data_IF_471672059625
#
_entry.id   IF_471672059625
#
_cell.length_a   1.000
_cell.length_b   1.000
_cell.length_c   1.000
_cell.angle_alpha   90.00
_cell.angle_beta   90.00
_cell.angle_gamma   90.00
#
_symmetry.space_group_name_H-M   'P 1'
#
loop_
_entity.id
_entity.type
_entity.pdbx_description
1 polymer ?
#
# COMPACT_ATOMS: atom_id res chain seq x y z
N UNK A 1 -12.83 -10.96 20.42
CA UNK A 1 -13.03 -10.63 19.25
C UNK A 1 -13.09 -11.95 18.08
N UNK A 2 -13.89 -11.89 17.47
CA UNK A 2 -14.20 -13.32 16.82
C UNK A 2 -14.27 -12.93 15.69
N UNK A 3 -12.87 -12.55 14.43
CA UNK A 3 -13.24 -12.35 12.83
C UNK A 3 -13.63 -13.76 12.55
N UNK A 4 -14.84 -13.85 12.16
CA UNK A 4 -15.31 -14.99 11.15
C UNK A 4 -15.08 -14.73 9.49
N UNK A 5 -14.26 -15.21 9.40
CA UNK A 5 -13.60 -15.31 7.59
C UNK A 5 -14.55 -15.62 6.79
N UNK A 6 -15.62 -16.04 6.78
CA UNK A 6 -16.89 -16.37 6.64
C UNK A 6 -16.81 -15.75 4.73
N UNK A 7 -17.07 -16.06 3.93
CA UNK A 7 -17.04 -15.25 2.70
C UNK A 7 -15.83 -14.95 1.70
N UNK A 8 -14.71 -14.91 2.63
CA UNK A 8 -13.13 -14.24 2.27
C UNK A 8 -12.53 -15.94 1.09
N UNK A 9 -13.00 -16.61 1.06
CA UNK A 9 -12.68 -17.52 0.11
C UNK A 9 -13.23 -17.70 -1.02
N UNK A 10 -14.29 -16.55 -1.67
CA UNK A 10 -15.05 -16.31 -2.87
C UNK A 10 -13.91 -15.87 -3.94
N UNK A 11 -13.49 -15.06 -3.14
CA UNK A 11 -12.53 -13.84 -3.68
C UNK A 11 -10.78 -14.16 -3.59
N UNK A 12 -10.75 -15.71 -3.24
CA UNK A 12 -9.42 -15.73 -3.40
C UNK A 12 -8.79 -16.61 -4.87
N UNK A 13 -7.79 -16.15 -5.23
CA UNK A 13 -7.38 -16.77 -6.82
C UNK A 13 -6.13 -17.37 -6.15
N UNK A 14 -5.53 -18.85 -6.91
CA UNK A 14 -3.78 -19.21 -7.28
C UNK A 14 -3.48 -18.21 -8.17
N UNK A 15 -2.18 -18.20 -7.54
CA UNK A 15 -0.90 -17.46 -8.29
C UNK A 15 0.08 -18.37 -8.37
N UNK A 16 1.00 -18.53 -9.50
CA UNK A 16 2.08 -19.29 -9.96
C UNK A 16 3.18 -18.69 -8.72
N UNK A 17 4.14 -19.86 -8.19
CA UNK A 17 4.45 -19.43 -6.74
C UNK A 17 6.31 -19.09 -8.07
N UNK A 18 6.37 -17.84 -7.86
CA UNK A 18 7.65 -17.35 -8.59
C UNK A 18 9.12 -18.09 -8.38
N UNK A 19 10.53 -17.92 -9.02
CA UNK A 19 11.43 -18.61 -8.96
C UNK A 19 12.08 -18.26 -7.83
N UNK A 20 11.70 -16.93 -6.74
CA UNK A 20 12.12 -16.77 -5.68
C UNK A 20 10.90 -17.51 -4.67
N UNK A 21 10.65 -19.11 -4.51
CA UNK A 21 9.40 -19.93 -3.54
C UNK A 21 9.35 -19.00 -2.56
N UNK A 22 8.22 -18.84 -2.27
CA UNK A 22 7.52 -18.65 -0.95
C UNK A 22 7.90 -19.98 -0.40
N UNK A 23 8.74 -19.50 1.40
CA UNK A 23 8.59 -20.83 2.24
C UNK A 23 7.51 -21.37 1.87
N UNK A 24 7.60 -23.04 2.68
CA UNK A 24 6.95 -23.82 2.39
C UNK A 24 5.71 -23.45 3.37
N UNK A 25 3.75 -23.64 3.40
CA UNK A 25 3.14 -23.30 4.32
C UNK A 25 3.35 -23.99 5.33
N UNK A 26 3.91 -23.54 6.75
CA UNK A 26 3.98 -24.04 7.91
C UNK A 26 2.58 -24.77 8.73
N UNK A 27 1.41 -23.87 8.58
CA UNK A 27 0.42 -24.06 9.57
C UNK A 27 0.42 -23.73 10.63
N UNK A 28 1.50 -23.15 10.76
CA UNK A 28 1.47 -22.16 11.78
C UNK A 28 0.35 -20.65 11.46
N UNK A 29 -0.53 -20.31 12.61
CA UNK A 29 -1.08 -18.98 12.59
C UNK A 29 0.62 -18.40 12.88
N UNK A 30 0.53 -17.15 12.41
CA UNK A 30 1.21 -16.29 12.60
C UNK A 30 1.23 -15.81 14.36
N UNK A 31 2.38 -15.56 15.04
CA UNK A 31 2.63 -15.31 16.40
C UNK A 31 3.27 -14.14 16.71
N UNK A 32 2.00 -13.71 17.17
CA UNK A 32 2.96 -12.19 18.08
C UNK A 32 4.22 -12.17 18.40
N UNK A 33 5.25 -11.37 17.66
CA UNK A 33 6.54 -11.25 18.33
C UNK A 33 6.56 -10.29 18.95
N UNK A 34 7.35 -10.25 19.71
CA UNK A 34 7.60 -8.37 20.70
C UNK A 34 8.46 -7.34 19.74
N UNK A 35 8.96 -7.45 18.67
CA UNK A 35 9.21 -6.44 17.26
C UNK A 35 7.69 -5.75 16.85
N UNK A 36 6.83 -6.68 17.29
CA UNK A 36 5.27 -6.40 16.71
C UNK A 36 4.89 -5.42 17.75
N UNK A 37 5.59 -5.12 18.75
CA UNK A 37 5.22 -3.91 19.95
C UNK A 37 6.22 -3.12 20.10
N UNK A 38 7.14 -2.85 18.71
CA UNK A 38 8.31 -1.94 18.87
C UNK A 38 7.50 -0.92 18.49
N UNK A 39 6.71 -0.05 19.45
CA UNK A 39 6.80 1.34 19.37
C UNK A 39 7.82 2.25 19.19
N UNK A 40 7.77 3.09 18.31
CA UNK A 40 8.36 4.09 17.70
C UNK A 40 9.21 5.10 18.92
N UNK A 41 10.12 5.25 19.98
CA UNK A 41 10.11 5.92 21.12
C UNK A 41 9.91 7.20 21.09
N UNK A 42 9.44 7.87 22.53
CA UNK A 42 9.33 9.03 22.43
C UNK A 42 9.69 10.36 21.61
N UNK A 43 11.20 9.84 21.54
CA UNK A 43 12.36 10.68 21.02
C UNK A 43 12.48 11.01 19.69
N UNK A 44 12.21 9.12 19.10
CA UNK A 44 12.34 9.38 17.66
C UNK A 44 11.18 9.46 16.98
N UNK A 45 9.89 9.26 17.27
CA UNK A 45 8.83 9.94 17.08
C UNK A 45 8.74 11.22 16.79
N UNK A 46 9.04 12.41 18.30
CA UNK A 46 9.23 13.58 18.34
C UNK A 46 10.59 13.97 16.89
N UNK A 47 11.58 13.41 16.44
CA UNK A 47 12.69 13.68 15.62
C UNK A 47 11.92 13.28 13.80
N UNK A 48 11.30 12.46 13.97
CA UNK A 48 10.53 12.30 12.85
C UNK A 48 9.21 12.99 12.27
N UNK A 49 8.55 11.93 13.04
CA UNK A 49 6.84 12.00 12.82
C UNK A 49 6.67 13.65 12.97
N UNK A 50 7.36 14.17 14.22
CA UNK A 50 6.64 15.68 14.32
C UNK A 50 6.88 16.79 13.09
N UNK A 51 8.63 16.66 12.49
CA UNK A 51 8.28 17.60 11.50
C UNK A 51 7.53 16.73 9.84
N UNK A 52 7.54 15.35 9.65
CA UNK A 52 6.88 15.36 8.71
C UNK A 52 5.27 15.25 9.16
N UNK A 53 4.99 15.33 9.91
CA UNK A 53 3.35 16.45 10.23
C UNK A 53 3.02 17.71 9.86
N UNK A 54 4.07 17.98 10.18
CA UNK A 54 3.90 19.64 9.92
C UNK A 54 3.89 19.90 7.95
N UNK A 55 5.13 19.52 7.61
CA UNK A 55 4.80 19.17 6.05
C UNK A 55 3.78 18.72 5.72
N UNK A 56 3.17 17.71 6.19
CA UNK A 56 1.98 17.47 5.34
C UNK A 56 0.93 17.63 6.29
N UNK A 57 0.53 18.59 6.93
CA UNK A 57 -0.55 19.95 6.88
C UNK A 57 -0.08 21.09 6.09
N UNK A 58 0.79 21.18 5.27
CA UNK A 58 1.11 22.26 4.46
C UNK A 58 0.68 21.68 2.94
N UNK A 59 0.91 20.48 2.47
CA UNK A 59 0.65 19.39 1.55
C UNK A 59 -1.28 19.73 1.61
N UNK A 60 -1.60 19.22 2.87
CA UNK A 60 -3.45 19.33 3.14
C UNK A 60 -3.61 20.42 2.65
N UNK A 61 -3.38 21.72 3.47
CA UNK A 61 -3.58 23.02 2.96
C UNK A 61 -3.40 23.24 1.38
N UNK A 62 -2.57 22.93 0.85
CA UNK A 62 -2.23 23.26 -0.81
C UNK A 62 -2.98 22.30 -0.94
N UNK A 63 -4.50 21.50 -0.93
CA UNK A 63 -5.15 20.38 -1.27
C UNK A 63 -4.53 19.01 -1.43
N UNK A 64 -3.38 18.33 -0.97
CA UNK A 64 -3.45 16.77 -0.84
C UNK A 64 -4.21 16.16 -0.48
N UNK A 65 -4.90 14.72 -1.14
CA UNK A 65 -5.88 14.12 -0.57
C UNK A 65 -5.95 12.63 -0.54
N UNK A 66 -6.18 11.83 0.32
CA UNK A 66 -5.60 10.54 -0.18
C UNK A 66 -6.34 10.09 -1.43
N UNK A 67 -7.39 10.58 -1.83
CA UNK A 67 -7.92 10.64 -3.45
C UNK A 67 -6.84 10.95 -4.41
N UNK A 68 -6.33 11.51 -4.24
CA UNK A 68 -4.69 12.46 -4.86
C UNK A 68 -3.29 11.32 -4.87
N UNK A 69 -3.64 10.92 -3.96
CA UNK A 69 -2.51 9.64 -3.17
C UNK A 69 -2.57 8.64 -3.92
N UNK A 70 -4.06 8.35 -4.51
CA UNK A 70 -4.27 6.93 -4.32
C UNK A 70 -4.21 6.96 -5.90
N UNK A 71 -4.84 8.37 -6.48
CA UNK A 71 -4.39 8.34 -8.46
C UNK A 71 -3.27 8.66 -8.68
N UNK A 72 -2.18 8.87 -7.62
CA UNK A 72 -0.87 8.84 -8.20
C UNK A 72 0.15 6.97 -8.34
N UNK A 73 -1.17 6.34 -6.96
CA UNK A 73 -0.36 4.98 -7.33
C UNK A 73 -0.58 4.12 -8.40
N UNK A 74 -2.23 3.88 -8.66
CA UNK A 74 -2.77 3.90 -10.18
C UNK A 74 -2.21 4.24 -11.32
N UNK A 75 -1.91 5.58 -11.29
CA UNK A 75 -1.42 5.88 -12.43
C UNK A 75 0.08 5.50 -12.66
N UNK A 76 1.03 5.38 -11.46
CA UNK A 76 2.72 4.90 -11.40
C UNK A 76 2.64 3.49 -11.67
N UNK A 77 1.56 2.64 -11.65
CA UNK A 77 1.12 1.22 -11.02
C UNK A 77 1.97 0.90 -10.07
N UNK A 78 1.89 1.75 -9.14
CA UNK A 78 2.77 1.01 -8.08
C UNK A 78 2.37 0.97 -6.68
N UNK A 79 2.42 -0.11 -6.06
CA UNK A 79 1.71 -1.07 -4.83
C UNK A 79 1.64 -0.20 -3.47
N UNK A 80 1.10 0.88 -2.85
CA UNK A 80 1.49 1.34 -1.45
C UNK A 80 2.06 0.69 -0.65
N UNK A 81 1.86 -0.67 -0.75
CA UNK A 81 2.47 -1.47 0.69
C UNK A 81 3.49 -3.07 -0.01
N UNK A 82 4.15 -2.78 -1.11
CA UNK A 82 4.73 -3.74 -1.43
C UNK A 82 6.24 -2.84 -1.23
N UNK A 83 7.00 -3.59 -0.92
CA UNK A 83 8.35 -3.30 -0.86
C UNK A 83 8.94 -2.94 -2.34
N UNK A 84 9.73 -1.72 -2.19
CA UNK A 84 9.91 -0.80 -3.22
C UNK A 84 11.23 -0.46 -3.31
N UNK A 85 11.83 -0.64 -4.90
CA UNK A 85 13.42 -0.56 -5.10
C UNK A 85 13.61 0.66 -5.05
N UNK A 86 13.39 1.76 -5.07
CA UNK A 86 13.48 3.30 -4.75
C UNK A 86 12.30 3.72 -3.88
N UNK A 87 12.14 4.58 -3.41
CA UNK A 87 11.30 5.90 -2.92
C UNK A 87 10.35 6.63 -4.13
N UNK A 88 8.99 6.33 -4.03
CA UNK A 88 7.93 7.02 -5.10
C UNK A 88 7.91 8.14 -5.30
N UNK A 89 9.05 9.21 -4.54
CA UNK A 89 9.29 10.79 -5.15
C UNK A 89 10.20 10.66 -5.97
N UNK A 90 11.11 9.10 -6.33
CA UNK A 90 12.37 9.05 -7.23
C UNK A 90 11.69 8.49 -8.13
N UNK A 91 10.44 8.05 -8.29
CA UNK A 91 9.96 7.59 -9.75
C UNK A 91 10.22 8.59 -11.02
N UNK A 92 10.40 7.57 -12.04
CA UNK A 92 11.12 8.83 -13.12
C UNK A 92 10.25 8.37 -14.23
N UNK A 93 9.92 7.59 -14.99
CA UNK A 93 9.20 6.99 -15.86
C UNK A 93 8.41 5.47 -15.91
N UNK A 94 8.21 5.42 -17.31
CA UNK A 94 7.29 3.91 -17.48
C UNK A 94 7.98 2.83 -17.36
N UNK A 95 9.03 2.79 -17.39
CA UNK A 95 10.41 1.88 -16.68
C UNK A 95 10.77 1.69 -15.56
N UNK A 96 10.36 2.73 -15.02
CA UNK A 96 10.46 2.67 -13.52
C UNK A 96 10.63 0.94 -12.91
N UNK A 97 11.55 0.14 -11.90
CA UNK A 97 11.55 -0.91 -11.47
C UNK A 97 10.57 -0.94 -11.06
N UNK A 98 9.75 -0.12 -9.92
CA UNK A 98 8.67 -0.32 -8.94
C UNK A 98 7.69 -0.09 -9.33
N UNK A 99 7.20 -0.36 -11.03
CA UNK A 99 6.36 -1.04 -11.37
C UNK A 99 6.02 -1.55 -11.54
N UNK A 100 4.29 -2.37 -11.42
CA UNK A 100 3.88 -3.71 -11.18
C UNK A 100 3.40 -4.49 -12.58
N UNK A 101 4.15 -3.18 -13.88
CA UNK A 101 3.20 -3.45 -14.74
C UNK A 101 3.31 -2.43 -15.82
N UNK A 102 4.28 -2.62 -17.04
CA UNK A 102 4.52 -1.62 -18.38
C UNK A 102 3.73 -1.24 -18.83
N UNK A 103 2.24 -1.77 -19.08
CA UNK A 103 1.21 -0.80 -19.67
C UNK A 103 0.81 -0.10 -18.55
N UNK A 104 0.37 1.14 -19.41
CA UNK A 104 -0.14 2.67 -18.77
C UNK A 104 -1.16 2.59 -18.56
N UNK A 105 -2.24 2.88 -17.56
CA UNK A 105 -3.53 3.18 -17.55
C UNK A 105 -3.89 4.29 -17.86
N UNK A 106 -5.14 4.31 -18.57
CA UNK A 106 -5.49 5.67 -19.33
C UNK A 106 -6.48 6.18 -18.04
N UNK A 107 -6.78 7.73 -18.18
CA UNK A 107 -7.22 8.28 -17.12
C UNK A 107 -8.43 7.85 -16.44
N UNK A 108 -9.30 7.22 -17.76
CA UNK A 108 -10.45 6.43 -16.79
C UNK A 108 -10.73 5.06 -16.09
N UNK A 109 -9.67 4.79 -16.74
CA UNK A 109 -9.21 2.83 -15.86
C UNK A 109 -8.40 3.64 -14.28
N UNK A 110 -7.76 4.84 -14.45
CA UNK A 110 -7.78 5.22 -12.96
C UNK A 110 -8.26 5.38 -12.43
N UNK A 111 -9.52 5.99 -12.72
CA UNK A 111 -10.85 6.43 -11.89
C UNK A 111 -11.56 5.68 -11.70
N UNK A 112 -11.93 4.70 -12.28
CA UNK A 112 -12.83 3.37 -12.14
C UNK A 112 -12.33 2.76 -10.95
N UNK A 113 -10.29 2.24 -11.15
CA UNK A 113 -9.82 1.84 -9.98
C UNK A 113 -10.10 2.69 -8.55
N UNK A 114 -9.51 4.14 -8.68
CA UNK A 114 -9.98 5.01 -7.08
C UNK A 114 -11.44 4.90 -6.76
N UNK A 115 -12.51 4.97 -7.28
CA UNK A 115 -13.92 4.68 -7.49
C UNK A 115 -14.07 3.54 -6.84
N UNK A 116 -13.29 2.42 -7.14
CA UNK A 116 -13.68 1.05 -6.34
C UNK A 116 -13.29 0.88 -5.11
N UNK A 117 -12.09 1.02 -4.96
CA UNK A 117 -11.48 1.38 -3.50
C UNK A 117 -12.32 2.25 -2.55
N UNK A 118 -12.58 3.78 -2.65
CA UNK A 118 -13.34 4.62 -2.24
C UNK A 118 -14.88 3.50 -1.86
N UNK A 119 -15.44 3.11 -3.01
CA UNK A 119 -16.68 2.34 -2.70
C UNK A 119 -16.39 1.43 -1.75
N UNK A 120 -15.41 0.56 -1.89
CA UNK A 120 -15.29 -1.03 -0.76
C UNK A 120 -15.10 0.34 0.85
N UNK A 121 -14.32 0.67 1.15
CA UNK A 121 -14.42 1.61 1.98
C UNK A 121 -15.39 2.28 2.86
N UNK A 122 -16.33 2.47 2.23
CA UNK A 122 -17.91 2.90 2.51
C UNK A 122 -18.76 1.49 2.70
N UNK A 123 -18.22 0.39 2.55
CA UNK A 123 -19.01 -0.18 2.84
C UNK A 123 -18.35 -1.87 3.82
N UNK A 124 -17.14 -1.52 4.14
CA UNK A 124 -16.35 -2.17 5.40
C UNK A 124 -16.41 -1.37 6.94
#
# INVERSE_FOLDING_TARGET
MTDSNKGWHSEWFYVANPPLPLSRFSGHFAQKIEEWEWVTSKDEKKAWIGPMLALLRELKVAGLTGVKVLWTFFKRRVEPLVARVRPLFCYTSAGDPTRMSPEPLTPGEVRSHVWAMIKRAKNA
#
